data_IF_430046852448
#
_entry.id   IF_430046852448
#
_cell.length_a   1.000
_cell.length_b   1.000
_cell.length_c   1.000
_cell.angle_alpha   90.00
_cell.angle_beta   90.00
_cell.angle_gamma   90.00
#
_symmetry.space_group_name_H-M   'P 1'
#
loop_
_entity.id
_entity.type
_entity.pdbx_description
1 polymer ?
2 non-polymer ?
3 non-polymer ?
#
# COMPACT_ATOMS: atom_id res chain seq x y z
N UNK A 1 1.54 -14.96 16.14
CA UNK A 1 0.39 -15.03 15.18
C UNK A 1 0.87 -15.50 13.82
N UNK A 2 -0.07 -15.64 12.89
CA UNK A 2 0.24 -15.99 11.51
C UNK A 2 -0.23 -14.88 10.58
N UNK A 3 0.61 -14.54 9.60
CA UNK A 3 0.31 -13.47 8.65
C UNK A 3 0.77 -13.86 7.26
N UNK A 4 -0.13 -13.78 6.29
CA UNK A 4 0.18 -14.09 4.91
C UNK A 4 1.08 -13.00 4.34
N UNK A 5 2.07 -13.40 3.53
CA UNK A 5 2.96 -12.44 2.88
C UNK A 5 2.17 -11.47 2.00
N UNK A 6 2.63 -10.22 1.96
CA UNK A 6 1.94 -9.18 1.19
C UNK A 6 0.69 -8.66 1.85
N UNK A 7 0.58 -8.83 3.17
CA UNK A 7 -0.55 -8.31 3.93
C UNK A 7 -0.11 -7.47 5.12
N UNK A 8 -1.04 -6.69 5.65
CA UNK A 8 -0.79 -5.84 6.81
C UNK A 8 -1.47 -6.41 8.04
N UNK A 9 -1.07 -5.91 9.21
CA UNK A 9 -1.60 -6.38 10.48
C UNK A 9 -1.66 -5.23 11.49
N UNK A 10 -2.80 -5.08 12.15
CA UNK A 10 -2.96 -4.07 13.19
C UNK A 10 -2.64 -4.64 14.57
N UNK A 11 -1.46 -4.31 15.06
CA UNK A 11 -1.01 -4.73 16.39
C UNK A 11 -1.74 -3.94 17.47
N UNK A 12 -2.21 -4.64 18.50
CA UNK A 12 -2.87 -4.00 19.63
C UNK A 12 -1.98 -4.14 20.88
N UNK A 13 -1.70 -3.01 21.52
CA UNK A 13 -0.81 -2.97 22.68
C UNK A 13 -1.40 -2.10 23.79
N UNK A 14 -0.97 -2.34 25.02
CA UNK A 14 -1.36 -1.51 26.15
C UNK A 14 -0.64 -0.17 26.07
N UNK A 15 -1.39 0.91 26.21
CA UNK A 15 -0.87 2.28 26.09
C UNK A 15 0.07 2.63 27.23
N UNK A 16 -0.39 2.35 28.45
CA UNK A 16 0.26 2.84 29.66
C UNK A 16 1.71 2.35 29.82
N UNK A 17 2.60 3.29 30.16
CA UNK A 17 4.03 3.03 30.37
C UNK A 17 4.75 2.44 29.14
N UNK A 18 4.20 2.67 27.94
CA UNK A 18 4.81 2.20 26.70
C UNK A 18 5.88 3.19 26.27
N UNK A 19 7.05 2.68 25.87
CA UNK A 19 8.15 3.54 25.42
C UNK A 19 8.37 3.45 23.91
N UNK A 20 8.61 2.24 23.41
CA UNK A 20 8.84 2.05 21.97
C UNK A 20 8.57 0.62 21.48
N UNK A 21 8.32 0.51 20.18
CA UNK A 21 8.09 -0.77 19.52
C UNK A 21 9.14 -0.91 18.42
N UNK A 22 9.81 -2.07 18.37
CA UNK A 22 10.98 -2.23 17.51
C UNK A 22 11.01 -3.54 16.73
N UNK A 23 11.79 -3.52 15.64
CA UNK A 23 12.06 -4.69 14.82
C UNK A 23 13.54 -4.63 14.45
N UNK A 24 14.37 -5.27 15.26
CA UNK A 24 15.81 -5.02 15.30
C UNK A 24 16.04 -3.56 15.75
N UNK A 25 16.77 -2.76 14.97
CA UNK A 25 16.98 -1.35 15.32
C UNK A 25 15.95 -0.42 14.68
N UNK A 26 15.11 -0.97 13.80
CA UNK A 26 14.05 -0.20 13.14
C UNK A 26 12.91 0.08 14.11
N UNK A 27 12.61 1.37 14.31
CA UNK A 27 11.43 1.76 15.08
C UNK A 27 10.15 1.56 14.28
N UNK A 28 9.04 1.41 15.00
CA UNK A 28 7.72 1.32 14.38
C UNK A 28 6.82 2.32 15.09
N UNK A 29 6.23 3.27 14.33
CA UNK A 29 5.38 4.26 14.99
C UNK A 29 4.07 3.68 15.48
N UNK A 30 3.45 4.37 16.44
CA UNK A 30 2.19 3.93 17.03
C UNK A 30 1.16 5.06 16.94
N UNK A 31 -0.12 4.69 17.01
CA UNK A 31 -1.21 5.66 17.07
C UNK A 31 -2.32 5.17 17.98
N UNK A 32 -3.19 6.08 18.38
CA UNK A 32 -4.25 5.78 19.35
C UNK A 32 -5.31 4.85 18.75
N UNK A 33 -5.81 3.94 19.59
CA UNK A 33 -6.96 3.12 19.24
C UNK A 33 -8.21 3.98 19.50
N UNK A 34 -9.07 4.15 18.48
CA UNK A 34 -10.16 5.12 18.59
C UNK A 34 -11.32 4.70 19.52
N UNK A 35 -11.65 3.41 19.56
CA UNK A 35 -12.66 2.91 20.50
C UNK A 35 -12.07 2.88 21.93
N UNK A 36 -11.17 1.92 22.16
CA UNK A 36 -10.59 1.65 23.48
C UNK A 36 -9.44 2.60 23.78
N UNK A 37 -9.53 3.30 24.91
CA UNK A 37 -8.58 4.36 25.27
C UNK A 37 -7.31 3.87 25.99
N UNK A 38 -7.27 2.59 26.33
CA UNK A 38 -6.11 2.02 27.00
C UNK A 38 -5.20 1.28 26.02
N UNK A 39 -5.58 1.29 24.74
CA UNK A 39 -4.83 0.57 23.71
C UNK A 39 -4.19 1.52 22.72
N UNK A 40 -3.16 1.03 22.04
CA UNK A 40 -2.55 1.73 20.91
C UNK A 40 -2.34 0.73 19.78
N UNK A 41 -2.22 1.26 18.57
CA UNK A 41 -2.12 0.44 17.38
C UNK A 41 -0.82 0.72 16.63
N UNK A 42 -0.38 -0.28 15.86
CA UNK A 42 0.78 -0.15 15.00
C UNK A 42 0.58 -1.06 13.80
N UNK A 43 0.99 -0.59 12.63
CA UNK A 43 0.83 -1.35 11.41
C UNK A 43 2.12 -2.09 11.09
N UNK A 44 2.00 -3.40 10.91
CA UNK A 44 3.12 -4.24 10.52
C UNK A 44 2.80 -4.92 9.19
N UNK A 45 3.75 -4.87 8.27
CA UNK A 45 3.57 -5.42 6.93
C UNK A 45 4.70 -6.37 6.57
N UNK A 46 4.35 -7.44 5.86
CA UNK A 46 5.34 -8.35 5.30
C UNK A 46 5.43 -8.13 3.80
N UNK A 47 6.67 -8.06 3.26
CA UNK A 47 6.80 -7.93 1.82
C UNK A 47 6.39 -9.22 1.11
N UNK A 48 5.89 -9.08 -0.12
CA UNK A 48 5.50 -10.23 -0.92
C UNK A 48 6.75 -11.01 -1.37
N UNK A 49 7.75 -10.28 -1.84
CA UNK A 49 9.03 -10.87 -2.24
C UNK A 49 9.99 -10.95 -1.06
N UNK A 50 10.65 -12.09 -0.92
CA UNK A 50 11.67 -12.31 0.11
C UNK A 50 11.23 -11.97 1.54
N UNK A 51 10.08 -12.50 1.97
CA UNK A 51 9.70 -12.25 3.35
C UNK A 51 10.51 -13.13 4.30
N UNK A 52 10.84 -12.60 5.50
CA UNK A 52 11.46 -13.48 6.49
C UNK A 52 10.47 -14.55 6.95
N UNK A 53 10.97 -15.74 7.25
CA UNK A 53 10.11 -16.84 7.71
C UNK A 53 9.44 -16.50 9.03
N UNK A 54 10.19 -15.85 9.92
CA UNK A 54 9.68 -15.43 11.22
C UNK A 54 10.17 -14.04 11.58
N UNK A 55 9.40 -13.35 12.42
CA UNK A 55 9.69 -11.99 12.84
C UNK A 55 9.42 -11.85 14.33
N UNK A 56 10.31 -11.18 15.04
CA UNK A 56 10.13 -10.91 16.47
C UNK A 56 10.17 -9.41 16.74
N UNK A 57 9.02 -8.84 17.07
CA UNK A 57 8.91 -7.45 17.50
C UNK A 57 9.01 -7.40 19.02
N UNK A 58 9.53 -6.28 19.53
CA UNK A 58 9.64 -6.09 20.98
C UNK A 58 9.04 -4.75 21.37
N UNK A 59 8.08 -4.79 22.28
CA UNK A 59 7.46 -3.60 22.83
C UNK A 59 8.07 -3.27 24.18
N UNK A 60 8.88 -2.21 24.24
CA UNK A 60 9.53 -1.81 25.47
C UNK A 60 8.62 -0.93 26.31
N UNK A 61 8.36 -1.36 27.54
CA UNK A 61 7.64 -0.56 28.52
C UNK A 61 8.63 -0.10 29.60
N UNK A 62 8.17 0.76 30.50
CA UNK A 62 8.99 1.22 31.62
C UNK A 62 9.27 0.10 32.64
N UNK A 63 8.37 -0.88 32.71
CA UNK A 63 8.45 -1.97 33.69
C UNK A 63 8.81 -3.34 33.10
N UNK A 64 8.67 -3.52 31.79
CA UNK A 64 8.94 -4.82 31.16
C UNK A 64 9.12 -4.72 29.65
N UNK A 65 9.66 -5.78 29.06
CA UNK A 65 9.65 -5.95 27.60
C UNK A 65 8.68 -7.06 27.24
N UNK A 66 8.12 -6.96 26.03
CA UNK A 66 7.05 -7.85 25.59
C UNK A 66 7.27 -8.22 24.14
N UNK A 67 7.63 -9.49 23.91
CA UNK A 67 7.95 -9.96 22.56
C UNK A 67 6.69 -10.39 21.81
N UNK A 68 6.70 -10.13 20.50
CA UNK A 68 5.62 -10.57 19.61
C UNK A 68 6.23 -11.36 18.46
N UNK A 69 5.84 -12.62 18.32
CA UNK A 69 6.33 -13.48 17.25
C UNK A 69 5.29 -13.58 16.14
N UNK A 70 5.74 -13.40 14.89
CA UNK A 70 4.86 -13.43 13.73
C UNK A 70 5.38 -14.42 12.70
N UNK A 71 4.58 -15.45 12.42
CA UNK A 71 4.93 -16.49 11.45
C UNK A 71 4.44 -16.09 10.06
N UNK A 72 5.33 -16.18 9.08
CA UNK A 72 5.00 -15.85 7.69
C UNK A 72 4.33 -17.04 7.01
N UNK A 73 3.13 -16.80 6.46
CA UNK A 73 2.42 -17.81 5.68
C UNK A 73 2.52 -17.51 4.19
N UNK A 74 2.49 -18.57 3.39
CA UNK A 74 2.60 -18.43 1.93
C UNK A 74 1.31 -17.94 1.28
N UNK A 75 0.16 -18.28 1.87
CA UNK A 75 -1.13 -17.84 1.34
C UNK A 75 -1.58 -18.66 0.15
N UNK A 76 -2.59 -18.15 -0.57
CA UNK A 76 -3.19 -18.87 -1.68
C UNK A 76 -3.28 -18.01 -2.94
N UNK A 77 -2.15 -17.42 -3.32
CA UNK A 77 -2.08 -16.55 -4.49
C UNK A 77 -1.95 -17.36 -5.78
N UNK A 78 -2.42 -16.78 -6.88
CA UNK A 78 -2.22 -17.37 -8.21
C UNK A 78 -0.77 -17.20 -8.63
N UNK A 79 -0.27 -18.16 -9.41
CA UNK A 79 1.13 -18.16 -9.83
C UNK A 79 1.34 -18.91 -11.13
N UNK A 80 1.88 -18.21 -12.13
CA UNK A 80 2.25 -18.83 -13.41
C UNK A 80 3.77 -18.94 -13.48
N UNK A 81 4.25 -19.90 -14.27
CA UNK A 81 5.70 -20.09 -14.45
C UNK A 81 6.21 -19.16 -15.55
N UNK A 82 7.53 -19.13 -15.70
CA UNK A 82 8.18 -18.46 -16.82
C UNK A 82 9.18 -19.42 -17.46
N UNK A 83 9.50 -19.18 -18.73
CA UNK A 83 10.66 -19.79 -19.37
C UNK A 83 11.51 -18.70 -20.02
N UNK A 84 11.84 -17.67 -19.23
CA UNK A 84 12.62 -16.52 -19.71
C UNK A 84 13.50 -15.88 -18.60
N UNK A 85 12.88 -15.40 -17.52
CA UNK A 85 13.62 -14.83 -16.36
C UNK A 85 14.06 -13.38 -16.60
N UNK A 86 14.60 -12.75 -15.55
CA UNK A 86 15.28 -11.44 -15.65
C UNK A 86 16.32 -11.43 -16.76
N UNK A 87 16.66 -10.22 -17.21
CA UNK A 87 17.84 -9.99 -18.05
C UNK A 87 18.38 -8.58 -17.85
N UNK A 88 18.20 -8.02 -16.64
CA UNK A 88 18.43 -6.60 -16.39
C UNK A 88 18.43 -5.85 -17.72
N UNK A 89 17.22 -5.79 -18.30
CA UNK A 89 17.04 -5.36 -19.69
C UNK A 89 17.65 -3.99 -19.91
N UNK A 90 17.95 -3.67 -21.18
CA UNK A 90 18.76 -2.51 -21.51
C UNK A 90 17.91 -1.42 -22.18
N UNK A 91 17.28 -0.54 -21.37
CA UNK A 91 16.52 0.55 -21.99
C UNK A 91 17.44 1.69 -22.41
N UNK A 92 16.92 2.62 -23.22
CA UNK A 92 17.68 3.84 -23.52
C UNK A 92 17.90 4.68 -22.27
N UNK A 93 19.07 5.32 -22.16
CA UNK A 93 19.42 6.07 -20.94
C UNK A 93 18.43 7.17 -20.59
N UNK A 94 17.79 7.76 -21.59
CA UNK A 94 16.72 8.74 -21.36
C UNK A 94 15.61 8.20 -20.46
N UNK A 95 15.33 6.90 -20.56
CA UNK A 95 14.30 6.25 -19.75
C UNK A 95 14.83 5.77 -18.40
N UNK A 96 16.05 5.21 -18.40
CA UNK A 96 16.74 4.88 -17.15
C UNK A 96 16.75 6.09 -16.21
N UNK A 97 17.17 7.22 -16.76
CA UNK A 97 17.20 8.49 -16.04
C UNK A 97 15.84 8.87 -15.45
N UNK A 98 14.78 8.71 -16.24
CA UNK A 98 13.42 9.05 -15.79
C UNK A 98 12.94 8.14 -14.65
N UNK A 99 13.10 6.83 -14.84
CA UNK A 99 12.71 5.84 -13.82
C UNK A 99 13.38 6.14 -12.48
N UNK A 100 14.69 6.33 -12.52
CA UNK A 100 15.49 6.60 -11.32
C UNK A 100 15.08 7.90 -10.63
N UNK A 101 14.73 8.91 -11.42
CA UNK A 101 14.26 10.19 -10.91
C UNK A 101 12.91 10.03 -10.20
N UNK A 102 11.99 9.32 -10.85
CA UNK A 102 10.66 9.07 -10.28
C UNK A 102 10.70 8.09 -9.10
N UNK A 103 11.73 7.25 -9.05
CA UNK A 103 11.95 6.36 -7.91
C UNK A 103 12.44 7.14 -6.69
N UNK A 104 13.41 8.04 -6.90
CA UNK A 104 13.87 8.94 -5.85
C UNK A 104 12.71 9.70 -5.23
N UNK A 105 11.86 10.28 -6.07
CA UNK A 105 10.72 11.08 -5.65
C UNK A 105 9.71 10.28 -4.83
N UNK A 106 9.46 9.04 -5.23
CA UNK A 106 8.50 8.18 -4.54
C UNK A 106 8.99 7.80 -3.14
N UNK A 107 10.27 7.45 -3.03
CA UNK A 107 10.85 7.04 -1.75
C UNK A 107 10.91 8.18 -0.73
N UNK A 108 11.13 9.40 -1.20
CA UNK A 108 11.07 10.58 -0.34
C UNK A 108 9.66 10.79 0.23
N UNK A 109 8.66 10.53 -0.61
CA UNK A 109 7.25 10.68 -0.21
C UNK A 109 6.80 9.56 0.74
N UNK A 110 7.11 8.31 0.38
CA UNK A 110 6.67 7.16 1.18
C UNK A 110 7.41 7.02 2.52
N UNK A 111 8.52 7.73 2.68
CA UNK A 111 9.25 7.76 3.96
C UNK A 111 9.10 9.11 4.66
N UNK A 112 7.93 9.73 4.51
CA UNK A 112 7.64 11.03 5.12
C UNK A 112 6.46 10.88 6.06
N UNK A 113 6.74 10.34 7.24
CA UNK A 113 5.69 9.94 8.18
C UNK A 113 4.85 11.12 8.68
N UNK A 114 3.52 10.98 8.54
CA UNK A 114 2.58 11.93 9.09
C UNK A 114 1.96 11.32 10.36
N UNK A 115 2.26 11.90 11.54
CA UNK A 115 1.82 11.32 12.81
C UNK A 115 0.39 11.71 13.26
N UNK A 116 -0.52 11.89 12.32
CA UNK A 116 -1.93 12.16 12.65
C UNK A 116 -2.84 11.61 11.55
N UNK A 117 -4.10 11.37 11.90
CA UNK A 117 -5.09 10.87 10.95
C UNK A 117 -5.56 11.99 10.03
N UNK A 118 -5.41 11.79 8.73
CA UNK A 118 -5.96 12.70 7.72
C UNK A 118 -7.22 12.14 7.08
N UNK A 119 -7.60 10.92 7.48
CA UNK A 119 -8.78 10.23 6.94
C UNK A 119 -10.03 10.59 7.75
N UNK A 120 -11.17 10.11 7.28
CA UNK A 120 -12.45 10.38 7.91
C UNK A 120 -13.35 9.15 7.82
N UNK A 121 -13.24 8.28 8.83
CA UNK A 121 -14.01 7.05 8.88
C UNK A 121 -13.41 5.96 8.01
N UNK A 122 -14.27 5.16 7.40
CA UNK A 122 -13.85 3.98 6.65
C UNK A 122 -13.46 4.29 5.22
N UNK A 123 -12.64 3.42 4.62
CA UNK A 123 -12.33 3.47 3.20
C UNK A 123 -13.52 2.97 2.39
N UNK A 124 -13.73 3.57 1.23
CA UNK A 124 -14.68 3.06 0.25
C UNK A 124 -13.92 2.61 -0.98
N UNK A 125 -14.45 1.62 -1.68
CA UNK A 125 -13.92 1.24 -2.99
C UNK A 125 -14.01 2.46 -3.91
N UNK A 126 -12.94 2.74 -4.68
CA UNK A 126 -12.89 3.94 -5.52
C UNK A 126 -13.93 3.98 -6.63
N UNK A 127 -14.44 2.82 -7.04
CA UNK A 127 -15.56 2.74 -7.96
C UNK A 127 -16.37 1.45 -7.77
N UNK A 128 -17.62 1.48 -8.19
CA UNK A 128 -18.56 0.36 -7.98
C UNK A 128 -18.52 -0.68 -9.09
N UNK A 129 -17.31 -1.16 -9.38
CA UNK A 129 -17.11 -2.17 -10.41
C UNK A 129 -16.74 -3.50 -9.76
N UNK A 130 -15.92 -4.29 -10.44
CA UNK A 130 -15.50 -5.60 -9.94
C UNK A 130 -14.05 -5.87 -10.32
N UNK A 131 -13.43 -6.81 -9.60
CA UNK A 131 -12.01 -7.11 -9.79
C UNK A 131 -11.77 -7.95 -11.03
N UNK A 132 -10.99 -7.41 -11.97
CA UNK A 132 -10.57 -8.14 -13.16
C UNK A 132 -9.27 -8.90 -12.92
N UNK A 133 -8.40 -8.37 -12.07
CA UNK A 133 -7.11 -9.00 -11.76
C UNK A 133 -6.73 -8.77 -10.29
N UNK A 134 -6.49 -9.86 -9.58
CA UNK A 134 -6.29 -9.83 -8.12
C UNK A 134 -4.87 -9.41 -7.75
N UNK A 135 -4.73 -8.93 -6.51
CA UNK A 135 -3.43 -8.66 -5.92
C UNK A 135 -2.70 -9.98 -5.66
N UNK A 136 -1.39 -9.99 -5.94
CA UNK A 136 -0.56 -11.14 -5.62
C UNK A 136 -0.34 -12.15 -6.75
N UNK A 137 -0.93 -11.90 -7.92
CA UNK A 137 -0.71 -12.79 -9.07
C UNK A 137 0.77 -12.73 -9.45
N UNK A 138 1.43 -13.87 -9.39
CA UNK A 138 2.89 -13.93 -9.45
C UNK A 138 3.41 -14.67 -10.68
N UNK A 139 4.63 -14.30 -11.10
CA UNK A 139 5.36 -15.02 -12.14
C UNK A 139 6.63 -15.59 -11.51
N UNK A 140 6.76 -16.91 -11.52
CA UNK A 140 7.88 -17.60 -10.88
C UNK A 140 8.88 -18.19 -11.87
N UNK A 141 10.14 -18.25 -11.46
CA UNK A 141 11.17 -19.01 -12.17
C UNK A 141 12.00 -19.80 -11.15
N UNK A 142 11.87 -21.13 -11.20
CA UNK A 142 12.49 -22.05 -10.23
C UNK A 142 11.92 -21.89 -8.81
N UNK A 143 10.60 -21.75 -8.71
CA UNK A 143 9.89 -21.51 -7.44
C UNK A 143 10.39 -20.29 -6.66
N UNK A 144 11.05 -19.36 -7.35
CA UNK A 144 11.47 -18.09 -6.76
C UNK A 144 10.62 -17.02 -7.43
N UNK A 145 10.11 -16.07 -6.65
CA UNK A 145 9.20 -15.06 -7.18
C UNK A 145 9.96 -13.97 -7.94
N UNK A 146 9.71 -13.88 -9.25
CA UNK A 146 10.33 -12.87 -10.10
C UNK A 146 9.61 -11.54 -9.97
N UNK A 147 8.29 -11.58 -10.17
CA UNK A 147 7.46 -10.38 -10.07
C UNK A 147 6.06 -10.74 -9.55
N UNK A 148 5.30 -9.71 -9.19
CA UNK A 148 3.93 -9.89 -8.72
C UNK A 148 3.10 -8.64 -8.92
N UNK A 149 1.78 -8.81 -8.96
CA UNK A 149 0.85 -7.70 -9.09
C UNK A 149 0.75 -6.99 -7.74
N UNK A 150 1.25 -5.75 -7.69
CA UNK A 150 1.38 -5.01 -6.42
C UNK A 150 0.09 -4.32 -5.95
N UNK A 151 -0.96 -4.38 -6.77
CA UNK A 151 -2.26 -3.81 -6.41
C UNK A 151 -3.38 -4.66 -6.97
N UNK A 152 -4.55 -4.05 -7.16
CA UNK A 152 -5.71 -4.77 -7.67
C UNK A 152 -6.39 -3.96 -8.77
N UNK A 153 -6.81 -4.65 -9.83
CA UNK A 153 -7.39 -3.99 -11.00
C UNK A 153 -8.90 -4.16 -11.05
N UNK A 154 -9.59 -3.04 -11.23
CA UNK A 154 -11.05 -3.02 -11.40
C UNK A 154 -11.41 -2.88 -12.87
N UNK A 155 -12.57 -3.40 -13.24
CA UNK A 155 -13.12 -3.17 -14.58
C UNK A 155 -13.49 -1.70 -14.71
N UNK A 156 -12.99 -1.05 -15.75
CA UNK A 156 -13.35 0.33 -16.04
C UNK A 156 -13.03 0.66 -17.50
N UNK A 157 -14.06 1.04 -18.24
CA UNK A 157 -13.87 1.59 -19.58
C UNK A 157 -13.17 2.93 -19.43
N UNK A 158 -12.52 3.38 -20.50
CA UNK A 158 -11.83 4.66 -20.49
C UNK A 158 -12.84 5.77 -20.19
N UNK A 159 -12.50 6.62 -19.22
CA UNK A 159 -13.35 7.75 -18.85
C UNK A 159 -14.35 7.47 -17.73
N UNK A 160 -14.11 6.41 -16.96
CA UNK A 160 -14.97 6.10 -15.81
C UNK A 160 -14.54 6.96 -14.62
N UNK A 161 -15.50 7.62 -13.95
CA UNK A 161 -15.12 8.50 -12.83
C UNK A 161 -14.53 7.76 -11.63
N UNK A 162 -13.43 8.28 -11.11
CA UNK A 162 -12.74 7.69 -9.95
C UNK A 162 -12.84 8.64 -8.77
N UNK A 163 -13.18 8.09 -7.61
CA UNK A 163 -13.37 8.88 -6.38
C UNK A 163 -12.35 8.47 -5.33
N UNK A 164 -11.94 9.43 -4.51
CA UNK A 164 -10.98 9.20 -3.43
C UNK A 164 -11.55 8.21 -2.43
N UNK A 165 -10.77 7.16 -2.12
CA UNK A 165 -11.20 6.11 -1.21
C UNK A 165 -11.40 6.62 0.22
N UNK A 166 -10.56 7.58 0.62
CA UNK A 166 -10.73 8.26 1.90
C UNK A 166 -10.13 9.66 1.84
N UNK A 167 -10.39 10.47 2.87
CA UNK A 167 -9.83 11.82 2.95
C UNK A 167 -8.31 11.78 3.14
N UNK A 168 -7.64 12.84 2.71
CA UNK A 168 -6.18 12.91 2.84
C UNK A 168 -5.56 14.14 2.20
N UNK A 169 -4.30 14.01 1.80
CA UNK A 169 -3.58 15.07 1.11
C UNK A 169 -2.88 14.48 -0.11
N UNK A 170 -3.03 15.13 -1.26
CA UNK A 170 -2.44 14.63 -2.51
C UNK A 170 -0.93 14.91 -2.51
N UNK A 171 -0.16 13.87 -2.80
CA UNK A 171 1.31 13.96 -2.81
C UNK A 171 1.88 13.81 -4.22
N UNK A 172 1.24 13.00 -5.07
CA UNK A 172 1.62 12.84 -6.46
C UNK A 172 0.39 13.02 -7.35
N UNK A 173 0.58 13.65 -8.51
CA UNK A 173 -0.50 13.84 -9.48
C UNK A 173 0.06 14.16 -10.87
N UNK A 174 0.66 13.16 -11.50
CA UNK A 174 1.30 13.35 -12.82
C UNK A 174 1.58 12.03 -13.54
N UNK A 175 1.96 12.16 -14.81
CA UNK A 175 2.32 11.00 -15.63
C UNK A 175 3.68 10.46 -15.22
N UNK A 176 3.74 9.15 -15.02
CA UNK A 176 4.98 8.45 -14.71
C UNK A 176 5.11 7.21 -15.58
N UNK A 177 6.36 6.77 -15.78
CA UNK A 177 6.64 5.54 -16.51
C UNK A 177 6.23 4.38 -15.61
N UNK A 178 5.57 3.38 -16.20
CA UNK A 178 4.95 2.25 -15.48
C UNK A 178 3.56 2.60 -14.98
N UNK A 179 3.47 3.57 -14.08
CA UNK A 179 2.20 3.93 -13.43
C UNK A 179 1.24 4.69 -14.33
N UNK A 180 1.75 5.34 -15.37
CA UNK A 180 0.94 6.23 -16.21
C UNK A 180 0.56 7.46 -15.42
N UNK A 181 -0.62 8.02 -15.71
CA UNK A 181 -1.14 9.14 -14.93
C UNK A 181 -1.52 8.68 -13.53
N UNK A 182 -0.73 9.14 -12.54
CA UNK A 182 -0.81 8.61 -11.18
C UNK A 182 -1.41 9.62 -10.21
N UNK A 183 -2.04 9.10 -9.16
CA UNK A 183 -2.43 9.90 -8.01
C UNK A 183 -2.11 9.11 -6.74
N UNK A 184 -1.46 9.77 -5.79
CA UNK A 184 -1.14 9.15 -4.50
C UNK A 184 -1.60 10.07 -3.37
N UNK A 185 -2.43 9.53 -2.48
CA UNK A 185 -3.00 10.30 -1.37
C UNK A 185 -2.42 9.80 -0.05
N UNK A 186 -1.92 10.73 0.76
CA UNK A 186 -1.46 10.44 2.11
C UNK A 186 -2.65 10.53 3.06
N UNK A 187 -2.92 9.43 3.78
CA UNK A 187 -4.03 9.38 4.73
C UNK A 187 -3.56 9.50 6.18
N UNK A 188 -2.25 9.59 6.39
CA UNK A 188 -1.68 9.66 7.72
C UNK A 188 -1.22 8.28 8.19
N UNK A 189 -0.28 8.29 9.14
CA UNK A 189 0.27 7.06 9.71
C UNK A 189 0.93 6.14 8.67
N UNK A 190 1.54 6.74 7.65
CA UNK A 190 2.23 5.99 6.60
C UNK A 190 1.31 5.18 5.71
N UNK A 191 0.03 5.56 5.65
CA UNK A 191 -0.95 4.89 4.81
C UNK A 191 -1.18 5.73 3.57
N UNK A 192 -0.90 5.15 2.40
CA UNK A 192 -1.06 5.84 1.13
C UNK A 192 -1.93 5.00 0.21
N UNK A 193 -2.88 5.63 -0.48
CA UNK A 193 -3.65 4.97 -1.54
C UNK A 193 -3.16 5.45 -2.89
N UNK A 194 -3.26 4.57 -3.89
CA UNK A 194 -2.64 4.78 -5.18
C UNK A 194 -3.65 4.51 -6.30
N UNK A 195 -3.69 5.38 -7.30
CA UNK A 195 -4.65 5.29 -8.41
C UNK A 195 -3.91 5.49 -9.73
N UNK A 196 -3.65 4.39 -10.44
CA UNK A 196 -2.78 4.42 -11.62
C UNK A 196 -3.51 4.24 -12.95
N UNK A 197 -2.79 4.57 -14.02
CA UNK A 197 -3.26 4.40 -15.41
C UNK A 197 -4.48 5.23 -15.76
N UNK A 198 -4.57 6.42 -15.18
CA UNK A 198 -5.71 7.30 -15.41
C UNK A 198 -5.62 7.92 -16.79
N UNK A 199 -6.77 8.26 -17.37
CA UNK A 199 -6.82 9.00 -18.63
C UNK A 199 -6.76 10.50 -18.37
N UNK A 200 -7.05 10.90 -17.13
CA UNK A 200 -7.29 12.29 -16.80
C UNK A 200 -7.19 12.52 -15.29
N UNK A 201 -6.39 13.52 -14.90
CA UNK A 201 -6.18 13.86 -13.49
C UNK A 201 -6.95 15.15 -13.16
N UNK A 202 -7.66 15.15 -12.03
CA UNK A 202 -8.51 16.29 -11.64
C UNK A 202 -8.07 16.96 -10.32
N UNK A 203 -6.85 16.69 -9.87
CA UNK A 203 -6.35 17.23 -8.61
C UNK A 203 -4.92 17.74 -8.72
N UNK A 204 -4.51 18.49 -7.70
CA UNK A 204 -3.19 19.13 -7.65
C UNK A 204 -2.39 18.63 -6.45
N UNK A 205 -1.06 18.72 -6.54
CA UNK A 205 -0.19 18.33 -5.42
C UNK A 205 -0.41 19.25 -4.23
N UNK A 206 -0.39 18.67 -3.03
CA UNK A 206 -0.59 19.41 -1.79
C UNK A 206 -2.05 19.75 -1.51
N UNK A 207 -2.96 19.27 -2.35
CA UNK A 207 -4.38 19.58 -2.22
C UNK A 207 -5.02 18.69 -1.16
N UNK A 208 -5.82 19.29 -0.30
CA UNK A 208 -6.57 18.56 0.71
C UNK A 208 -7.81 17.96 0.06
N UNK A 209 -7.94 16.64 0.15
CA UNK A 209 -8.97 15.90 -0.60
C UNK A 209 -9.93 15.21 0.36
N UNK A 210 -11.20 15.13 -0.02
CA UNK A 210 -12.25 14.53 0.81
C UNK A 210 -12.72 13.19 0.25
N UNK A 211 -13.23 12.33 1.12
CA UNK A 211 -13.69 10.99 0.71
C UNK A 211 -14.88 11.08 -0.23
N UNK A 212 -14.88 10.22 -1.25
CA UNK A 212 -15.95 10.17 -2.23
C UNK A 212 -15.93 11.33 -3.23
N UNK A 213 -14.89 12.16 -3.18
CA UNK A 213 -14.76 13.30 -4.09
C UNK A 213 -13.83 12.92 -5.24
N UNK A 214 -14.14 13.44 -6.42
CA UNK A 214 -13.54 12.99 -7.67
C UNK A 214 -12.06 13.35 -7.78
N UNK A 215 -11.25 12.37 -8.15
CA UNK A 215 -9.80 12.56 -8.33
C UNK A 215 -9.33 12.44 -9.78
N UNK A 216 -10.15 11.84 -10.65
CA UNK A 216 -9.80 11.69 -12.06
C UNK A 216 -10.69 10.70 -12.79
N UNK A 217 -10.34 10.43 -14.05
CA UNK A 217 -11.05 9.46 -14.87
C UNK A 217 -10.14 8.29 -15.21
N UNK A 218 -10.69 7.08 -15.22
CA UNK A 218 -9.93 5.88 -15.54
C UNK A 218 -9.46 5.90 -17.00
N UNK A 219 -8.41 5.16 -17.28
CA UNK A 219 -7.85 5.10 -18.62
C UNK A 219 -6.95 3.90 -18.83
N UNK A 220 -6.00 4.05 -19.76
CA UNK A 220 -5.04 2.99 -20.05
C UNK A 220 -3.63 3.57 -20.25
N UNK A 221 -3.33 4.68 -19.58
CA UNK A 221 -2.03 5.33 -19.71
C UNK A 221 -0.94 4.50 -19.05
N UNK A 222 0.15 4.27 -19.77
CA UNK A 222 1.24 3.44 -19.26
C UNK A 222 0.86 1.99 -19.03
N UNK A 223 -0.19 1.53 -19.70
CA UNK A 223 -0.73 0.18 -19.52
C UNK A 223 -0.82 -0.52 -20.87
N UNK A 224 -0.38 -1.78 -20.91
CA UNK A 224 -0.32 -2.54 -22.15
C UNK A 224 -1.61 -3.33 -22.39
N UNK A 225 -2.17 -3.89 -21.31
CA UNK A 225 -3.33 -4.77 -21.40
C UNK A 225 -4.69 -4.04 -21.44
N UNK A 226 -4.69 -2.76 -21.85
CA UNK A 226 -5.93 -2.03 -22.10
C UNK A 226 -6.50 -1.28 -20.90
N UNK A 227 -7.70 -0.69 -21.06
CA UNK A 227 -8.31 0.14 -20.03
C UNK A 227 -8.72 -0.59 -18.74
N UNK A 228 -8.49 0.07 -17.60
CA UNK A 228 -8.77 -0.48 -16.27
C UNK A 228 -8.19 0.44 -15.20
N UNK A 229 -8.71 0.34 -13.97
CA UNK A 229 -8.14 1.06 -12.83
C UNK A 229 -7.27 0.13 -12.01
N UNK A 230 -6.05 0.56 -11.72
CA UNK A 230 -5.17 -0.13 -10.77
C UNK A 230 -5.21 0.62 -9.44
N UNK A 231 -5.62 -0.08 -8.39
CA UNK A 231 -5.73 0.49 -7.05
C UNK A 231 -4.74 -0.19 -6.12
N UNK A 232 -3.94 0.60 -5.41
CA UNK A 232 -2.92 0.06 -4.51
C UNK A 232 -2.93 0.73 -3.15
N UNK A 233 -2.47 0.00 -2.14
CA UNK A 233 -2.30 0.54 -0.79
C UNK A 233 -0.88 0.28 -0.32
N UNK A 234 -0.20 1.34 0.11
CA UNK A 234 1.10 1.22 0.75
C UNK A 234 0.94 1.54 2.22
N UNK A 235 1.29 0.57 3.08
CA UNK A 235 1.15 0.72 4.53
C UNK A 235 2.21 -0.09 5.25
N UNK A 236 2.73 0.46 6.34
CA UNK A 236 3.88 -0.13 7.03
C UNK A 236 5.13 -0.11 6.17
N UNK A 237 5.21 0.86 5.25
CA UNK A 237 6.33 0.98 4.33
C UNK A 237 6.35 0.01 3.16
N UNK A 238 5.24 -0.68 2.90
CA UNK A 238 5.20 -1.72 1.86
C UNK A 238 3.85 -1.81 1.15
N UNK A 239 3.88 -2.28 -0.09
CA UNK A 239 2.65 -2.57 -0.84
C UNK A 239 1.95 -3.77 -0.20
N UNK A 240 0.65 -3.64 0.03
CA UNK A 240 -0.13 -4.69 0.67
C UNK A 240 -1.42 -4.94 -0.11
N UNK A 241 -2.07 -6.08 0.19
CA UNK A 241 -3.37 -6.41 -0.41
C UNK A 241 -4.39 -5.35 -0.01
N UNK A 242 -4.91 -4.57 -0.99
CA UNK A 242 -5.79 -3.45 -0.65
C UNK A 242 -7.11 -3.85 0.01
N UNK A 243 -7.79 -4.86 -0.53
CA UNK A 243 -9.09 -5.31 0.00
C UNK A 243 -8.98 -5.92 1.40
N UNK A 244 -7.92 -6.70 1.63
CA UNK A 244 -7.63 -7.24 2.96
C UNK A 244 -7.38 -6.12 3.95
N UNK A 245 -6.61 -5.11 3.52
CA UNK A 245 -6.29 -3.96 4.37
C UNK A 245 -7.53 -3.14 4.70
N UNK A 246 -8.33 -2.84 3.70
CA UNK A 246 -9.57 -2.07 3.88
C UNK A 246 -10.49 -2.75 4.91
N UNK A 247 -10.63 -4.06 4.79
CA UNK A 247 -11.43 -4.84 5.76
C UNK A 247 -10.95 -4.65 7.19
N UNK A 248 -9.64 -4.81 7.40
CA UNK A 248 -9.03 -4.69 8.72
C UNK A 248 -9.08 -3.25 9.25
N UNK A 249 -8.79 -2.29 8.38
CA UNK A 249 -8.84 -0.87 8.74
C UNK A 249 -10.24 -0.46 9.17
N UNK A 250 -11.23 -0.82 8.35
CA UNK A 250 -12.62 -0.43 8.60
C UNK A 250 -13.19 -1.05 9.87
N UNK A 251 -12.78 -2.28 10.18
CA UNK A 251 -13.15 -2.93 11.44
C UNK A 251 -12.90 -2.02 12.65
N UNK A 252 -11.80 -1.25 12.58
CA UNK A 252 -11.36 -0.39 13.66
C UNK A 252 -11.90 1.03 13.55
N UNK A 253 -11.80 1.63 12.35
CA UNK A 253 -12.11 3.06 12.18
C UNK A 253 -13.50 3.35 11.61
N UNK A 254 -14.34 2.33 11.47
CA UNK A 254 -15.74 2.50 11.08
C UNK A 254 -16.44 3.55 11.93
N UNK A 255 -17.20 4.43 11.27
CA UNK A 255 -18.09 5.37 11.97
C UNK A 255 -19.54 4.96 11.75
X LIG B 1 -2.62 -3.25 -12.28
X LIG C 1 2.95 -0.52 -11.33
X LIG C 1 1.09 -1.60 -12.61
X LIG C 1 4.38 -0.42 -7.75
X LIG C 1 0.03 -0.65 -12.03
X LIG C 1 4.92 1.60 -6.50
X LIG C 1 4.99 3.07 -6.89
X LIG C 1 0.45 -2.96 -12.97
X LIG C 1 6.22 2.81 -10.20
X LIG C 1 4.48 0.92 -10.24
X LIG C 1 2.12 -1.70 -11.58
X LIG C 1 5.88 1.33 -10.24
X LIG C 1 3.93 0.91 -7.34
X LIG C 1 3.52 -0.91 -8.92
X LIG C 1 6.74 0.51 -10.26
X LIG C 1 4.05 -0.46 -10.28
X LIG C 1 2.75 0.46 -11.98
X LIG C 1 -0.76 -3.00 -13.77
X LIG C 1 0.97 -3.96 -12.61
X LIG C 1 -1.26 -4.02 -14.06
X LIG C 1 5.77 3.84 -6.27
X LIG C 1 4.28 3.53 -7.82
#
# INVERSE_FOLDING_TARGET
MELIKGQALFLELDKKDFLSLKNNDKNIPTFAHPKNQEKILAIFSLPYKNPPQNTKLIAFYKDKKEEIFIKTLEGNYKSEKLQVENKKIFPPKTIQERIAKELKEANAIYSSYTPKALFNGAFNIPLNSFITSDFGKARTFNEKVASYHSGTDFRAATGTPIYAANSGVVKIAKDRYFAGNSVVIDHGFGIYSQYYHLSKIDVKVGQKIKKGELIGLSGASGRVSGPALHFGILAGGKQVDPLDFVSKFNAIFQL
ZN ZN
HWX C4 C5 C6 C11 C7 C8 C12 C13 N1 N2 C3 N3 C1 O1 C2 O3 N4 O8 O9 O2 O4
#
